data_IF_611790155057
#
_entry.id   IF_611790155057
#
_cell.length_a   1.000
_cell.length_b   1.000
_cell.length_c   1.000
_cell.angle_alpha   90.00
_cell.angle_beta   90.00
_cell.angle_gamma   90.00
#
_symmetry.space_group_name_H-M   'P 1'
#
loop_
_entity.id
_entity.type
_entity.pdbx_description
1 polymer ?
#
# COMPACT_ATOMS: atom_id res chain seq x y z
N UNK A 1 21.63 7.82 5.56
CA UNK A 1 20.02 8.19 5.55
C UNK A 1 20.08 6.96 5.69
N UNK A 2 18.72 7.00 6.68
CA UNK A 2 18.39 5.47 7.21
C UNK A 2 17.35 4.55 6.48
N UNK A 3 17.75 3.17 6.32
CA UNK A 3 17.02 2.37 5.35
C UNK A 3 16.13 2.08 6.80
N UNK A 4 15.88 2.03 7.54
CA UNK A 4 14.75 1.85 8.48
C UNK A 4 13.43 2.77 8.09
N UNK A 5 13.38 3.87 7.66
CA UNK A 5 12.20 4.95 7.25
C UNK A 5 11.19 3.99 6.01
N UNK A 6 11.96 2.67 5.35
CA UNK A 6 11.28 2.55 4.11
C UNK A 6 10.44 1.74 4.32
N UNK A 7 10.31 0.90 5.52
CA UNK A 7 9.59 -0.55 5.48
C UNK A 7 8.28 -0.33 6.81
N UNK A 8 7.16 -0.21 6.34
CA UNK A 8 5.97 -0.30 6.98
C UNK A 8 5.58 -1.27 7.37
N UNK A 9 4.21 -2.23 8.25
CA UNK A 9 3.46 -2.42 8.09
C UNK A 9 2.26 -2.51 8.45
N UNK A 10 1.32 -2.57 7.47
CA UNK A 10 -0.25 -3.00 7.77
C UNK A 10 -0.60 -4.40 8.37
N UNK A 11 -1.70 -4.27 9.38
CA UNK A 11 -2.62 -5.12 9.49
C UNK A 11 -4.11 -5.47 8.92
N UNK A 12 -4.36 -6.37 8.48
CA UNK A 12 -5.32 -6.72 7.81
C UNK A 12 -6.41 -7.33 9.01
N UNK A 13 -8.05 -7.26 8.32
CA UNK A 13 -8.68 -7.15 9.35
C UNK A 13 -8.69 -8.79 9.93
N UNK A 14 -8.17 -9.91 9.52
CA UNK A 14 -7.71 -11.08 9.75
C UNK A 14 -6.69 -11.21 11.21
N UNK A 15 -5.85 -9.94 11.43
CA UNK A 15 -4.59 -9.83 11.88
C UNK A 15 -3.36 -9.89 11.29
N UNK A 16 -3.48 -10.66 10.32
CA UNK A 16 -2.29 -10.53 9.27
C UNK A 16 -1.02 -9.45 9.18
N UNK A 17 0.02 -9.37 9.53
CA UNK A 17 0.67 -8.27 9.34
C UNK A 17 1.17 -8.33 7.60
N UNK A 18 1.04 -7.08 7.01
CA UNK A 18 1.66 -6.95 5.59
C UNK A 18 2.80 -5.99 5.55
N UNK A 19 4.01 -6.59 5.23
CA UNK A 19 5.03 -5.84 5.18
C UNK A 19 5.52 -5.08 4.01
N UNK A 20 5.23 -3.68 4.01
CA UNK A 20 5.16 -2.75 2.93
C UNK A 20 6.53 -1.81 2.56
N UNK A 21 7.24 -1.65 1.59
CA UNK A 21 8.06 -0.41 1.14
C UNK A 21 7.16 1.00 0.89
N UNK A 22 7.50 2.13 1.67
CA UNK A 22 6.71 3.19 1.30
C UNK A 22 7.81 4.42 0.65
N UNK A 23 6.98 4.84 -0.04
CA UNK A 23 7.84 5.74 -1.19
C UNK A 23 6.57 7.05 -1.22
N UNK A 24 7.07 8.45 -1.61
CA UNK A 24 6.34 9.98 -1.83
C UNK A 24 5.49 9.56 -2.74
N UNK A 25 4.40 10.18 -2.95
CA UNK A 25 3.36 9.26 -4.05
C UNK A 25 3.83 9.44 -5.80
N UNK A 26 5.08 10.47 -5.66
CA UNK A 26 5.52 10.84 -6.97
C UNK A 26 6.84 9.92 -7.40
N UNK A 27 7.34 9.08 -6.36
CA UNK A 27 8.57 8.47 -6.47
C UNK A 27 8.29 7.06 -6.29
N UNK A 28 6.82 6.26 -5.84
CA UNK A 28 7.12 4.95 -6.31
C UNK A 28 7.70 4.19 -7.39
N UNK A 29 7.90 3.00 -7.28
CA UNK A 29 8.80 2.15 -8.51
C UNK A 29 7.67 2.01 -9.21
N UNK A 30 7.83 1.64 -10.12
CA UNK A 30 6.44 1.02 -11.25
C UNK A 30 6.27 -0.21 -11.41
N UNK A 31 6.13 -1.15 -10.53
CA UNK A 31 5.91 -2.33 -10.09
C UNK A 31 4.46 -3.03 -10.45
N UNK A 32 4.83 -3.90 -11.38
CA UNK A 32 3.15 -4.75 -11.65
C UNK A 32 3.70 -6.02 -10.74
N UNK A 33 2.91 -6.65 -10.51
CA UNK A 33 2.65 -8.24 -9.62
C UNK A 33 2.67 -7.78 -8.11
N UNK A 34 1.96 -6.60 -7.81
CA UNK A 34 2.51 -5.41 -6.11
C UNK A 34 0.95 -5.35 -5.98
N UNK A 35 0.63 -5.32 -4.18
CA UNK A 35 -0.70 -4.80 -3.76
C UNK A 35 0.11 -3.46 -3.07
N UNK A 36 -0.78 -2.11 -3.90
CA UNK A 36 -0.53 -0.62 -3.70
C UNK A 36 -1.35 -0.55 -2.76
N UNK A 37 -1.02 0.11 -1.96
CA UNK A 37 -1.83 1.19 -0.69
C UNK A 37 -1.54 2.65 -1.01
N UNK A 38 -2.71 3.41 -1.23
CA UNK A 38 -2.81 4.89 -0.79
C UNK A 38 -2.85 4.99 0.26
N UNK A 39 -1.42 6.34 0.87
CA UNK A 39 -1.77 6.20 2.45
C UNK A 39 -1.68 7.99 2.57
N UNK A 40 -2.10 8.35 3.70
CA UNK A 40 -2.15 9.81 3.59
C UNK A 40 -1.23 9.90 5.10
N UNK A 41 -0.65 10.98 5.38
CA UNK A 41 -0.33 11.13 6.45
C UNK A 41 -0.99 12.18 7.31
N UNK A 42 -1.33 12.45 8.68
CA UNK A 42 -2.25 12.87 8.97
C UNK A 42 -0.97 13.99 9.75
N UNK A 43 -1.78 15.32 10.71
CA UNK A 43 -1.09 16.29 10.80
C UNK A 43 -0.28 15.53 12.07
N UNK A 44 -0.75 14.69 12.83
CA UNK A 44 -0.34 14.23 14.20
C UNK A 44 0.82 13.77 13.69
N UNK A 45 0.95 13.77 12.58
CA UNK A 45 2.42 12.35 11.77
C UNK A 45 1.76 11.06 11.67
N UNK A 46 0.47 10.75 12.30
CA UNK A 46 -0.28 9.23 11.54
C UNK A 46 -0.11 8.99 10.61
N UNK A 47 -0.22 7.75 10.03
CA UNK A 47 -0.66 6.83 8.70
C UNK A 47 -2.26 6.68 8.55
N UNK A 48 -2.43 6.67 7.35
CA UNK A 48 -3.84 6.42 7.50
C UNK A 48 -4.09 6.17 5.81
N UNK A 49 -4.79 4.69 5.54
CA UNK A 49 -4.83 4.30 4.62
C UNK A 49 -6.58 4.45 3.84
N UNK A 50 -5.99 5.19 2.58
CA UNK A 50 -7.48 5.69 1.62
C UNK A 50 -7.58 4.83 0.78
N UNK A 51 -6.97 3.56 0.54
CA UNK A 51 -7.67 2.55 -0.24
C UNK A 51 -6.16 1.50 -0.43
N UNK A 52 -6.50 0.06 -0.85
CA UNK A 52 -5.38 -0.69 -1.38
C UNK A 52 -6.16 -1.35 -2.95
N UNK A 53 -4.99 -1.62 -4.36
CA UNK A 53 -5.37 -2.24 -5.11
C UNK A 53 -4.40 -2.85 -5.24
N UNK A 54 -4.85 -4.15 -6.06
CA UNK A 54 -3.69 -5.11 -6.69
C UNK A 54 -3.31 -4.57 -8.10
N UNK A 55 -2.10 -4.13 -7.82
CA UNK A 55 -1.64 -4.43 -9.67
C UNK A 55 -1.32 -5.95 -10.17
N UNK A 56 -2.25 -6.31 -11.20
CA UNK A 56 -1.57 -7.76 -11.57
C UNK A 56 -0.77 -7.02 -13.05
N UNK A 57 -0.78 -6.16 -13.32
CA UNK A 57 -0.20 -5.78 -14.69
C UNK A 57 -0.14 -4.65 -14.46
N UNK A 58 1.02 -3.59 -15.78
CA UNK A 58 1.58 -2.52 -15.96
C UNK A 58 0.33 -1.51 -15.78
N UNK A 59 -0.96 -2.07 -16.83
CA UNK A 59 -2.04 -1.36 -17.38
C UNK A 59 -2.76 -0.90 -16.04
N UNK A 60 -2.39 -1.31 -14.72
CA UNK A 60 -3.34 -1.26 -14.08
C UNK A 60 -3.08 0.58 -13.73
N UNK A 61 -3.48 1.35 -13.93
CA UNK A 61 -2.62 2.53 -13.38
C UNK A 61 -3.49 3.33 -12.30
N UNK A 62 -2.97 3.55 -11.41
CA UNK A 62 -3.29 3.79 -10.22
C UNK A 62 -3.56 5.24 -9.82
N UNK A 63 -3.24 6.12 -11.15
CA UNK A 63 -3.32 7.59 -11.12
C UNK A 63 -4.70 7.63 -11.32
N UNK A 64 -5.88 6.89 -12.10
CA UNK A 64 -7.41 6.82 -12.02
C UNK A 64 -8.08 6.64 -11.06
N UNK A 65 -7.63 6.35 -10.03
CA UNK A 65 -8.26 6.01 -8.43
C UNK A 65 -8.11 6.90 -7.39
N UNK A 66 -9.55 7.40 -6.86
CA UNK A 66 -9.36 8.46 -6.25
C UNK A 66 -8.83 8.75 -4.81
N UNK A 67 -8.29 7.41 -4.09
CA UNK A 67 -7.66 7.31 -3.02
C UNK A 67 -6.07 7.29 -3.47
N UNK A 68 -5.49 7.14 -4.30
CA UNK A 68 -4.12 7.89 -5.04
C UNK A 68 -3.83 8.89 -5.20
N UNK A 69 -4.92 9.49 -6.05
CA UNK A 69 -4.67 11.43 -6.24
C UNK A 69 -4.93 11.74 -4.70
N UNK A 70 -5.07 11.09 -3.84
CA UNK A 70 -5.16 12.00 -2.81
C UNK A 70 -3.95 11.32 -1.35
N UNK A 71 -3.58 10.40 -1.92
CA UNK A 71 -2.37 10.28 -1.17
C UNK A 71 -1.08 10.77 -1.10
N UNK A 72 -0.38 10.57 0.31
CA UNK A 72 1.21 11.74 0.61
C UNK A 72 2.12 10.59 0.30
N UNK A 73 1.73 9.10 0.24
CA UNK A 73 2.49 8.00 0.31
C UNK A 73 1.86 6.95 -0.59
N UNK A 74 2.98 6.15 -1.41
CA UNK A 74 2.69 5.04 -1.91
C UNK A 74 3.55 3.86 -1.21
N UNK A 75 2.46 2.68 -0.53
CA UNK A 75 3.27 1.84 0.21
C UNK A 75 2.98 0.33 -0.44
N UNK A 76 4.07 -0.02 -1.19
CA UNK A 76 4.02 -1.53 -1.80
C UNK A 76 4.00 -2.63 -1.25
N UNK A 77 3.13 -3.55 -1.16
CA UNK A 77 3.44 -4.98 -0.11
C UNK A 77 3.89 -6.08 -1.56
N UNK A 78 4.89 -6.81 -1.57
CA UNK A 78 5.80 -7.34 -3.03
C UNK A 78 6.04 -8.73 -2.76
N UNK A 79 4.97 -9.44 -1.26
CA UNK A 79 5.42 -11.00 -0.61
C UNK A 79 3.74 -11.55 -1.49
N UNK A 80 3.10 -11.05 -1.98
CA UNK A 80 2.14 -12.32 -3.15
C UNK A 80 3.10 -12.50 -4.02
N UNK A 81 2.26 -13.92 -3.69
CA UNK A 81 3.14 -14.70 -5.14
C UNK A 81 2.13 -15.01 -6.44
N UNK A 82 0.90 -14.63 -6.06
CA UNK A 82 -0.15 -14.70 -7.58
C UNK A 82 -1.23 -13.65 -6.97
N UNK A 83 -1.59 -13.43 -8.62
CA UNK A 83 -3.15 -12.40 -8.04
C UNK A 83 -3.98 -13.02 -7.57
N UNK A 84 -4.49 -14.31 -6.71
CA UNK A 84 -5.42 -14.70 -5.80
C UNK A 84 -4.83 -14.55 -4.36
N UNK A 85 -3.78 -14.58 -4.39
CA UNK A 85 -3.18 -14.01 -3.32
C UNK A 85 -3.17 -12.15 -3.00
N UNK A 86 -2.92 -11.72 -3.80
CA UNK A 86 -2.50 -10.10 -4.31
C UNK A 86 -4.26 -9.78 -3.45
N UNK A 87 -5.29 -10.76 -4.66
CA UNK A 87 -7.09 -10.21 -4.19
C UNK A 87 -7.28 -10.45 -2.46
N UNK A 88 -6.57 -11.57 -2.00
CA UNK A 88 -6.76 -11.68 -0.89
C UNK A 88 -5.98 -10.54 0.61
N UNK A 89 -5.20 -10.07 -0.22
CA UNK A 89 -4.26 -9.58 0.76
C UNK A 89 -5.09 -7.77 0.56
N UNK A 90 -5.36 -7.43 -0.38
CA UNK A 90 -6.68 -6.13 -0.76
C UNK A 90 -7.73 -6.51 0.21
N UNK A 91 -8.59 -7.29 -0.30
CA UNK A 91 -9.66 -7.62 0.52
C UNK A 91 -9.44 -7.72 2.13
N UNK A 92 -8.40 -8.02 2.61
CA UNK A 92 -7.88 -8.04 4.11
C UNK A 92 -7.63 -6.78 4.83
N UNK A 93 -6.91 -5.82 3.82
CA UNK A 93 -6.46 -4.57 3.97
C UNK A 93 -7.14 -3.74 4.02
N UNK A 94 -8.52 -4.06 3.25
CA UNK A 94 -9.53 -2.49 2.72
C UNK A 94 -11.16 -2.14 4.26
N UNK A 95 -10.69 -2.60 5.27
CA UNK A 95 -10.75 -2.17 6.22
C UNK A 95 -9.88 -1.65 7.80
N UNK A 96 -8.62 -1.54 7.66
CA UNK A 96 -8.07 -1.36 8.97
C UNK A 96 -6.91 -0.06 8.65
N UNK A 97 -6.23 0.50 9.53
CA UNK A 97 -5.12 1.68 9.85
C UNK A 97 -3.61 1.02 10.14
N UNK A 98 -2.71 1.69 10.15
CA UNK A 98 -1.52 0.99 9.76
C UNK A 98 -0.79 0.71 11.38
N UNK A 99 -0.33 -0.25 11.49
CA UNK A 99 0.81 -0.47 12.56
C UNK A 99 1.56 -0.01 12.81
N UNK A 100 1.64 0.77 14.05
CA UNK A 100 2.88 1.73 14.53
C UNK A 100 4.36 1.07 14.69
#
# INVERSE_FOLDING_TARGET
>A
MALVRRFHAWRGRSGRRYVVSAYEAGAAPDYAGVVALAVRRTPDGRLTMLGAVARDSEDVSLVANPAFARADEIHLHLLAENEADRAKVVRDLAGEAPLR
#
